data_IF_016577011149
#
_entry.id   IF_016577011149
#
_cell.length_a   1.000
_cell.length_b   1.000
_cell.length_c   1.000
_cell.angle_alpha   90.00
_cell.angle_beta   90.00
_cell.angle_gamma   90.00
#
_symmetry.space_group_name_H-M   'P 1'
#
loop_
_entity.id
_entity.type
_entity.pdbx_description
1 polymer ?
#
# COMPACT_ATOMS: atom_id res chain seq x y z
N UNK A 1 66.05 -8.60 14.68
CA UNK A 1 64.56 -8.60 15.46
C UNK A 1 64.05 -7.48 14.73
N UNK A 2 63.12 -7.76 14.14
CA UNK A 2 62.32 -6.70 13.23
C UNK A 2 60.37 -6.83 13.98
N UNK A 3 60.24 -5.85 14.49
CA UNK A 3 58.82 -6.12 14.60
C UNK A 3 57.80 -5.20 13.83
N UNK A 4 57.21 -6.29 13.50
CA UNK A 4 55.99 -5.92 12.62
C UNK A 4 54.40 -5.34 13.10
N UNK A 5 54.84 -4.13 12.59
CA UNK A 5 53.11 -3.24 13.26
C UNK A 5 52.41 -4.25 11.99
N UNK A 6 51.17 -4.40 13.31
CA UNK A 6 49.95 -4.69 12.60
C UNK A 6 49.04 -3.51 11.94
N UNK A 7 48.20 -3.05 10.79
CA UNK A 7 47.06 -2.32 10.92
C UNK A 7 46.23 -2.50 11.20
N UNK A 8 45.52 -1.10 12.62
CA UNK A 8 44.70 -1.61 12.93
C UNK A 8 43.23 -1.14 12.04
N UNK A 9 42.72 -2.33 11.72
CA UNK A 9 41.44 -2.01 11.02
C UNK A 9 40.00 -1.36 11.86
N UNK A 10 39.89 -0.11 11.45
CA UNK A 10 39.45 1.04 12.45
C UNK A 10 38.18 0.46 12.54
N UNK A 11 37.05 -0.17 13.39
CA UNK A 11 35.62 -0.71 13.53
C UNK A 11 34.72 0.15 12.75
N UNK A 12 33.88 -0.13 12.00
CA UNK A 12 32.57 0.72 10.93
C UNK A 12 31.99 1.53 12.35
N UNK A 13 32.09 2.88 12.39
CA UNK A 13 31.11 3.47 13.60
C UNK A 13 29.73 3.31 13.31
N UNK A 14 29.38 2.97 14.13
CA UNK A 14 27.29 3.26 13.93
C UNK A 14 26.50 4.62 13.35
N UNK A 15 26.32 3.96 12.39
CA UNK A 15 25.50 5.08 11.57
C UNK A 15 24.40 5.48 12.87
N UNK A 16 24.68 6.26 13.47
CA UNK A 16 23.71 7.14 14.34
C UNK A 16 22.89 8.51 13.63
N UNK A 17 22.23 8.59 12.64
CA UNK A 17 21.33 8.86 12.16
C UNK A 17 19.99 8.78 12.06
N UNK A 18 19.04 9.26 12.94
CA UNK A 18 17.61 8.86 12.42
C UNK A 18 17.61 8.95 10.95
N UNK A 19 16.87 7.99 9.92
CA UNK A 19 16.23 7.99 9.16
C UNK A 19 14.80 9.14 8.64
N UNK A 20 14.64 10.02 7.90
CA UNK A 20 13.27 10.93 7.50
C UNK A 20 13.31 10.13 6.36
N UNK A 21 11.95 8.93 6.06
CA UNK A 21 11.22 8.62 4.83
C UNK A 21 11.03 10.28 4.04
N UNK A 22 11.55 10.63 2.92
CA UNK A 22 10.67 11.44 2.47
C UNK A 22 9.57 10.91 1.24
N UNK A 23 8.38 11.12 1.49
CA UNK A 23 7.72 10.41 0.52
C UNK A 23 7.48 11.42 -0.64
N UNK A 24 7.14 10.82 -2.06
CA UNK A 24 7.05 11.02 -3.50
C UNK A 24 5.18 11.48 -3.22
N UNK A 25 4.89 12.38 -3.99
CA UNK A 25 3.31 12.92 -3.89
C UNK A 25 2.65 11.43 -4.56
N UNK A 26 1.85 11.34 -3.88
CA UNK A 26 1.12 9.87 -4.40
C UNK A 26 0.89 10.00 -5.69
N UNK A 27 0.52 9.02 -6.78
CA UNK A 27 -0.43 9.28 -7.62
C UNK A 27 -1.77 9.67 -7.56
N UNK A 28 -1.81 10.20 -8.00
CA UNK A 28 -3.33 11.14 -8.00
C UNK A 28 -3.02 12.38 -7.06
N UNK A 29 -1.89 12.63 -6.72
CA UNK A 29 -1.71 14.14 -6.39
C UNK A 29 -0.60 14.78 -7.37
N UNK A 30 -1.32 15.30 -8.88
CA UNK A 30 -0.69 16.03 -8.88
C UNK A 30 0.60 16.54 -8.93
N UNK A 31 1.52 17.02 -9.38
CA UNK A 31 3.09 17.91 -8.97
C UNK A 31 3.00 19.11 -8.68
N UNK A 32 3.94 19.19 -8.12
CA UNK A 32 4.01 20.47 -7.02
C UNK A 32 2.75 21.48 -7.34
N UNK A 33 1.93 21.78 -6.03
CA UNK A 33 0.41 22.72 -6.55
C UNK A 33 0.99 23.76 -6.64
N UNK A 34 2.49 24.05 -6.24
CA UNK A 34 2.55 26.02 -6.25
C UNK A 34 2.91 25.83 -8.23
N UNK A 35 2.86 24.83 -8.82
CA UNK A 35 2.96 25.26 -10.44
C UNK A 35 1.57 25.30 -11.25
N UNK A 36 0.83 24.16 -10.86
CA UNK A 36 -0.72 24.61 -11.17
C UNK A 36 -1.76 25.91 -10.77
N UNK A 37 -0.93 26.65 -9.46
CA UNK A 37 -1.47 27.92 -8.84
C UNK A 37 -0.69 28.88 -9.61
N UNK A 38 0.46 28.66 -9.34
CA UNK A 38 1.53 29.52 -10.53
C UNK A 38 0.97 29.72 -12.09
N UNK A 39 0.07 28.89 -12.56
CA UNK A 39 0.09 28.66 -14.17
C UNK A 39 -1.08 29.28 -14.26
N UNK A 40 -2.00 29.51 -13.25
CA UNK A 40 -3.72 29.64 -12.98
C UNK A 40 -3.12 31.05 -13.02
N UNK A 41 -2.60 31.84 -12.20
CA UNK A 41 -2.17 33.04 -11.80
C UNK A 41 -1.69 33.85 -13.25
N UNK A 42 -0.54 33.25 -13.86
CA UNK A 42 0.02 33.34 -15.30
C UNK A 42 -0.86 33.58 -16.05
N UNK A 43 -1.53 32.91 -16.44
CA UNK A 43 -3.03 33.13 -17.64
C UNK A 43 -3.68 34.05 -17.35
N UNK A 44 -4.00 34.58 -15.97
CA UNK A 44 -5.14 35.11 -15.47
C UNK A 44 -4.10 36.72 -15.91
N UNK A 45 -3.08 36.88 -15.62
CA UNK A 45 -2.15 38.04 -15.94
C UNK A 45 -1.82 38.69 -17.01
N UNK A 46 -1.77 37.13 -18.13
CA UNK A 46 -0.89 36.91 -19.90
C UNK A 46 -2.93 37.96 -19.95
N UNK A 47 -3.86 36.83 -19.52
CA UNK A 47 -4.98 37.16 -20.15
C UNK A 47 -5.10 38.52 -20.14
N UNK A 48 -5.25 39.26 -19.36
CA UNK A 48 -5.28 40.69 -18.83
C UNK A 48 -4.48 41.85 -19.81
N UNK A 49 -3.02 40.99 -19.57
CA UNK A 49 -2.26 42.05 -20.58
C UNK A 49 -2.37 41.94 -22.37
N UNK A 50 -2.88 40.81 -22.30
CA UNK A 50 -3.40 40.59 -24.04
C UNK A 50 -4.24 42.09 -24.06
N UNK A 51 -5.61 41.63 -23.15
CA UNK A 51 -7.18 42.15 -23.72
C UNK A 51 -6.91 43.96 -23.85
N UNK A 52 -5.22 44.39 -22.93
CA UNK A 52 -5.26 45.94 -22.55
C UNK A 52 -4.76 46.29 -23.62
N UNK A 53 -3.05 45.34 -24.17
CA UNK A 53 -2.60 45.59 -25.86
C UNK A 53 -3.89 45.90 -26.74
N UNK A 54 -4.84 44.75 -27.33
CA UNK A 54 -5.31 44.69 -28.65
C UNK A 54 -6.51 45.10 -28.28
N UNK A 55 -7.16 45.99 -27.33
CA UNK A 55 -8.74 46.35 -27.25
C UNK A 55 -9.25 46.41 -25.98
N UNK A 56 -9.29 47.28 -25.44
CA UNK A 56 -10.01 47.69 -23.53
C UNK A 56 -11.18 47.24 -23.26
N UNK A 57 -11.83 47.00 -24.48
CA UNK A 57 -13.44 46.38 -24.46
C UNK A 57 -13.59 45.09 -23.90
N UNK A 58 -12.53 44.69 -24.48
CA UNK A 58 -12.40 43.07 -24.26
C UNK A 58 -11.88 42.73 -22.04
N UNK A 59 -11.32 43.93 -21.62
CA UNK A 59 -11.28 43.94 -20.70
C UNK A 59 -12.38 43.09 -19.59
N UNK A 60 -13.50 43.56 -19.90
CA UNK A 60 -14.69 42.65 -18.93
C UNK A 60 -14.72 41.33 -18.99
N UNK A 61 -14.85 40.92 -20.15
CA UNK A 61 -15.03 39.69 -20.04
C UNK A 61 -13.66 38.61 -19.93
N UNK A 62 -12.47 39.08 -20.05
CA UNK A 62 -11.26 38.57 -19.80
C UNK A 62 -11.09 38.83 -18.29
N UNK A 63 -11.33 40.00 -17.27
CA UNK A 63 -11.65 40.45 -16.03
C UNK A 63 -12.53 39.47 -15.12
N UNK A 64 -13.20 39.30 -16.09
CA UNK A 64 -14.02 38.09 -15.25
C UNK A 64 -13.51 36.60 -15.44
N UNK A 65 -12.91 36.38 -16.25
CA UNK A 65 -12.66 35.21 -16.46
C UNK A 65 -11.45 35.13 -15.47
N UNK A 66 -10.49 36.00 -15.49
CA UNK A 66 -9.60 36.00 -14.32
C UNK A 66 -9.66 36.07 -12.79
N UNK A 67 -10.46 36.50 -12.72
CA UNK A 67 -11.26 36.43 -11.50
C UNK A 67 -11.70 35.11 -10.95
N UNK A 68 -12.44 34.32 -12.02
CA UNK A 68 -12.82 32.98 -11.66
C UNK A 68 -11.44 32.63 -11.76
N UNK A 69 -10.37 32.59 -12.92
CA UNK A 69 -9.39 31.86 -12.02
C UNK A 69 -8.52 32.01 -11.10
N UNK A 70 -8.16 33.17 -10.68
CA UNK A 70 -7.71 33.56 -9.38
C UNK A 70 -8.73 33.05 -8.30
N UNK A 71 -9.80 33.03 -8.37
CA UNK A 71 -10.49 32.20 -7.28
C UNK A 71 -10.47 30.76 -7.14
N UNK A 72 -10.27 29.99 -8.54
CA UNK A 72 -10.46 28.45 -8.61
C UNK A 72 -8.45 28.46 -7.89
N UNK A 73 -7.77 29.33 -7.73
CA UNK A 73 -6.26 29.40 -7.38
C UNK A 73 -6.39 29.71 -6.26
N UNK A 74 -6.82 30.25 -5.68
CA UNK A 74 -6.83 31.02 -4.14
C UNK A 74 -7.62 30.28 -3.06
N UNK A 75 -8.79 29.79 -3.47
CA UNK A 75 -10.09 29.24 -2.82
C UNK A 75 -10.00 27.71 -2.78
N UNK A 76 -9.93 27.25 -0.91
CA UNK A 76 -9.66 26.48 -0.74
C UNK A 76 -10.89 25.84 0.01
N UNK A 77 -10.74 24.20 -0.23
CA UNK A 77 -12.35 23.74 0.51
C UNK A 77 -11.10 22.26 0.95
N UNK A 78 -11.83 22.10 2.27
CA UNK A 78 -10.79 20.87 3.10
C UNK A 78 -9.30 20.91 2.99
N UNK A 79 -8.50 22.00 2.62
CA UNK A 79 -6.80 22.21 2.34
C UNK A 79 -6.83 21.46 0.61
N UNK A 80 -8.16 21.45 0.47
CA UNK A 80 -7.60 20.88 -1.43
C UNK A 80 -8.24 21.83 -2.82
N UNK A 81 -7.54 22.27 -3.27
CA UNK A 81 -7.54 22.90 -4.52
C UNK A 81 -9.37 22.63 -4.71
N UNK A 82 -10.33 23.47 -5.69
CA UNK A 82 -11.11 23.44 -6.06
C UNK A 82 -10.94 22.39 -7.13
N UNK A 83 -9.89 22.80 -8.29
CA UNK A 83 -9.74 22.07 -9.87
C UNK A 83 -9.48 20.54 -8.48
N UNK A 84 -8.70 20.11 -7.59
CA UNK A 84 -8.66 18.67 -7.64
C UNK A 84 -9.46 17.98 -6.86
N UNK A 85 -10.15 18.72 -5.84
CA UNK A 85 -11.69 18.10 -5.44
C UNK A 85 -12.50 17.86 -6.57
N UNK A 86 -12.96 18.71 -7.91
CA UNK A 86 -13.41 18.37 -9.10
C UNK A 86 -12.97 17.18 -9.75
N UNK A 87 -11.86 17.16 -10.19
CA UNK A 87 -10.72 15.89 -10.79
C UNK A 87 -11.11 14.77 -9.78
N UNK A 88 -10.80 14.77 -8.62
CA UNK A 88 -11.41 13.40 -7.89
C UNK A 88 -12.19 13.21 -7.28
N UNK A 89 -13.57 14.12 -7.85
CA UNK A 89 -15.08 13.58 -7.60
C UNK A 89 -15.58 13.46 -9.06
N UNK A 90 -14.71 13.76 -10.03
CA UNK A 90 -15.12 13.10 -11.84
C UNK A 90 -14.55 11.77 -11.63
N UNK A 91 -13.39 11.58 -11.32
CA UNK A 91 -13.02 10.54 -11.29
C UNK A 91 -13.64 9.00 -10.54
N UNK A 92 -13.88 9.21 -9.28
CA UNK A 92 -14.64 8.52 -8.92
C UNK A 92 -16.51 8.17 -9.80
N UNK A 93 -16.64 9.18 -9.86
CA UNK A 93 -18.20 9.14 -11.14
C UNK A 93 -17.54 8.26 -12.57
N UNK A 94 -16.45 8.73 -12.75
CA UNK A 94 -16.18 8.02 -13.80
C UNK A 94 -15.75 6.42 -13.61
N UNK A 95 -15.08 6.50 -12.39
CA UNK A 95 -14.85 4.68 -12.04
C UNK A 95 -16.30 3.71 -11.48
N UNK A 96 -17.09 4.52 -10.82
CA UNK A 96 -18.50 4.08 -10.36
C UNK A 96 -19.14 3.81 -11.96
N UNK A 97 -19.20 4.63 -12.60
CA UNK A 97 -19.98 4.68 -14.02
C UNK A 97 -19.87 2.81 -14.85
N UNK A 98 -17.90 3.03 -14.60
CA UNK A 98 -17.37 1.57 -15.62
C UNK A 98 -17.85 0.30 -14.71
N UNK A 99 -17.54 0.50 -13.06
CA UNK A 99 -18.15 -0.37 -12.21
C UNK A 99 -19.48 -1.02 -12.14
N UNK A 100 -20.31 0.02 -12.88
CA UNK A 100 -22.36 -0.10 -13.06
C UNK A 100 -22.09 -1.01 -14.08
N UNK A 101 -21.21 -1.34 -15.20
CA UNK A 101 -21.19 -1.79 -16.41
C UNK A 101 -20.42 -2.98 -16.77
N UNK A 102 -19.22 -3.14 -15.78
CA UNK A 102 -18.88 -4.27 -15.95
C UNK A 102 -19.12 -5.28 -15.31
N UNK A 103 -18.99 -6.76 -15.82
CA UNK A 103 -19.34 -7.75 -15.05
C UNK A 103 -18.05 -8.83 -14.98
N UNK A 104 -17.95 -9.29 -13.90
CA UNK A 104 -16.88 -10.47 -13.74
C UNK A 104 -16.50 -11.38 -14.54
N UNK A 105 -15.79 -11.59 -15.08
CA UNK A 105 -15.39 -12.73 -16.52
C UNK A 105 -15.55 -13.91 -15.55
N UNK A 106 -16.33 -14.86 -16.24
CA UNK A 106 -16.65 -16.29 -16.12
C UNK A 106 -15.62 -17.23 -15.62
N UNK A 107 -15.08 -17.84 -14.71
CA UNK A 107 -13.67 -18.98 -13.95
C UNK A 107 -13.14 -17.65 -13.45
N UNK A 108 -13.35 -16.46 -13.07
CA UNK A 108 -12.92 -16.22 -11.95
C UNK A 108 -13.19 -16.39 -10.57
N UNK A 109 -12.01 -16.67 -9.86
CA UNK A 109 -12.08 -16.99 -8.25
C UNK A 109 -12.78 -16.44 -7.69
N UNK A 110 -13.59 -16.96 -7.02
CA UNK A 110 -14.59 -16.12 -5.89
C UNK A 110 -13.55 -15.40 -4.80
N UNK A 111 -12.57 -15.84 -4.23
CA UNK A 111 -11.89 -15.18 -3.55
C UNK A 111 -11.24 -14.08 -4.56
N UNK A 112 -11.22 -14.25 -5.31
CA UNK A 112 -10.16 -12.38 -6.49
C UNK A 112 -11.32 -12.42 -7.13
N UNK A 113 -12.85 -11.90 -6.93
CA UNK A 113 -13.52 -11.41 -7.95
C UNK A 113 -13.70 -9.61 -7.33
N UNK A 114 -13.88 -9.69 -6.32
CA UNK A 114 -13.75 -8.53 -5.61
C UNK A 114 -12.84 -7.52 -6.06
N UNK A 115 -11.53 -8.14 -6.13
CA UNK A 115 -10.35 -7.17 -6.73
C UNK A 115 -10.67 -7.50 -7.94
N UNK A 116 -10.78 -7.96 -9.03
CA UNK A 116 -11.22 -7.59 -10.37
C UNK A 116 -12.26 -6.80 -10.61
N UNK A 117 -13.59 -6.34 -10.07
CA UNK A 117 -14.20 -5.47 -9.55
C UNK A 117 -13.60 -4.20 -9.28
N UNK A 118 -12.85 -4.30 -8.48
CA UNK A 118 -11.74 -2.74 -8.52
C UNK A 118 -10.81 -2.07 -9.21
N UNK A 119 -10.19 -3.82 -9.91
CA UNK A 119 -9.27 -3.40 -11.05
C UNK A 119 -9.64 -4.64 -12.13
N UNK A 120 -10.24 -4.02 -13.36
CA UNK A 120 -10.63 -5.18 -14.25
C UNK A 120 -9.31 -5.98 -14.91
N UNK A 121 -8.10 -5.35 -14.86
CA UNK A 121 -7.27 -5.38 -15.63
C UNK A 121 -6.80 -6.68 -14.66
N UNK A 122 -6.77 -6.91 -13.58
CA UNK A 122 -5.95 -7.87 -12.89
C UNK A 122 -6.32 -9.40 -13.13
N UNK A 123 -4.90 -9.99 -12.93
CA UNK A 123 -5.66 -11.39 -13.10
C UNK A 123 -4.42 -12.01 -12.44
N UNK A 124 -4.55 -13.79 -11.95
CA UNK A 124 -3.23 -14.10 -11.27
C UNK A 124 -2.83 -15.36 -13.05
N UNK A 125 -1.51 -15.46 -12.46
CA UNK A 125 -0.79 -16.65 -13.60
C UNK A 125 0.07 -17.27 -12.63
N UNK A 126 0.07 -18.83 -12.64
CA UNK A 126 0.98 -19.71 -12.76
C UNK A 126 2.28 -19.40 -13.57
N UNK A 127 3.31 -19.71 -12.66
CA UNK A 127 4.61 -20.14 -13.40
C UNK A 127 5.37 -21.06 -12.47
N UNK A 128 5.34 -22.52 -13.56
CA UNK A 128 6.15 -23.39 -13.09
C UNK A 128 7.46 -24.01 -13.68
N UNK A 129 8.36 -24.09 -13.06
CA UNK A 129 9.61 -24.32 -13.49
C UNK A 129 9.62 -26.24 -13.33
N UNK A 130 10.35 -26.62 -14.14
CA UNK A 130 10.55 -28.20 -14.30
C UNK A 130 11.34 -28.29 -12.57
N UNK A 131 10.87 -29.10 -11.75
CA UNK A 131 10.96 -29.78 -10.57
C UNK A 131 10.51 -29.12 -9.09
N UNK A 132 10.45 -27.80 -9.71
CA UNK A 132 10.50 -26.44 -8.37
C UNK A 132 8.63 -26.41 -8.31
N UNK A 133 8.39 -26.06 -7.02
CA UNK A 133 7.06 -25.72 -6.59
C UNK A 133 6.75 -24.41 -7.72
N UNK A 134 4.95 -24.75 -7.87
CA UNK A 134 4.56 -23.62 -8.89
C UNK A 134 4.36 -22.56 -8.42
N UNK A 135 4.74 -21.10 -8.68
CA UNK A 135 5.11 -19.84 -8.28
C UNK A 135 3.66 -19.13 -8.97
N UNK A 136 2.77 -18.92 -8.08
CA UNK A 136 1.53 -17.70 -8.21
C UNK A 136 2.38 -16.02 -8.50
N UNK A 137 2.03 -15.67 -9.64
CA UNK A 137 1.89 -14.52 -9.83
C UNK A 137 0.41 -13.85 -9.52
N UNK A 138 0.48 -12.20 -9.94
CA UNK A 138 -0.16 -11.18 -10.26
C UNK A 138 -0.40 -10.02 -10.63
N UNK A 139 -1.21 -9.83 -11.87
CA UNK A 139 -0.77 -8.58 -12.94
C UNK A 139 -1.54 -8.08 -13.86
N UNK A 140 -1.15 -6.98 -14.08
CA UNK A 140 -2.28 -6.35 -15.45
C UNK A 140 -2.07 -6.20 -16.73
N UNK A 141 -0.74 -6.76 -16.89
CA UNK A 141 -0.32 -7.23 -18.39
C UNK A 141 1.22 -6.40 -18.75
N UNK A 142 1.31 -5.27 -17.90
CA UNK A 142 2.78 -4.29 -18.01
C UNK A 142 3.50 -4.72 -16.93
N UNK A 143 3.19 -5.06 -15.92
CA UNK A 143 3.46 -5.75 -14.81
C UNK A 143 3.39 -7.10 -14.32
N UNK A 144 4.20 -7.48 -13.62
CA UNK A 144 4.29 -8.74 -12.63
C UNK A 144 4.62 -9.03 -11.04
N UNK A 145 3.73 -9.60 -10.24
CA UNK A 145 4.15 -9.54 -8.79
C UNK A 145 3.88 -10.75 -8.12
N UNK A 146 4.89 -10.92 -7.72
CA UNK A 146 5.52 -12.47 -6.81
C UNK A 146 5.08 -12.20 -5.28
N UNK A 147 4.41 -12.91 -4.72
CA UNK A 147 4.30 -12.43 -3.49
C UNK A 147 5.24 -13.62 -2.44
N UNK A 148 5.92 -12.97 -0.99
CA UNK A 148 6.75 -14.16 -0.49
C UNK A 148 5.51 -13.53 0.77
N UNK A 149 5.19 -14.74 1.58
CA UNK A 149 4.38 -14.72 3.13
C UNK A 149 5.85 -14.83 4.08
N UNK A 150 5.69 -14.16 5.14
CA UNK A 150 7.42 -13.95 6.02
C UNK A 150 6.27 -14.36 7.59
N UNK A 151 6.69 -15.61 8.07
CA UNK A 151 6.39 -16.20 9.16
C UNK A 151 7.09 -15.78 10.07
N UNK A 152 6.87 -15.54 11.37
CA UNK A 152 8.01 -15.15 12.86
C UNK A 152 7.54 -16.70 13.09
N UNK A 153 8.75 -17.57 13.67
CA UNK A 153 8.69 -18.74 14.26
C UNK A 153 7.76 -18.54 15.81
N UNK A 154 6.63 -19.42 15.74
CA UNK A 154 5.88 -19.29 16.83
C UNK A 154 6.20 -20.00 18.00
N UNK A 155 7.31 -19.22 18.75
CA UNK A 155 7.54 -19.03 20.33
C UNK A 155 5.99 -19.16 20.94
N UNK A 156 5.70 -19.99 21.60
CA UNK A 156 3.80 -20.20 22.59
C UNK A 156 4.02 -18.86 23.14
N UNK A 157 4.81 -18.34 23.66
CA UNK A 157 4.72 -17.03 24.93
C UNK A 157 5.96 -15.66 24.29
N UNK A 158 4.88 -15.14 23.29
CA UNK A 158 5.67 -13.61 23.14
C UNK A 158 5.70 -12.68 23.95
N UNK A 159 6.86 -12.28 24.58
CA UNK A 159 6.97 -11.37 25.84
C UNK A 159 6.94 -9.85 25.02
N UNK A 160 7.07 -9.76 23.55
CA UNK A 160 7.72 -8.04 22.86
C UNK A 160 6.88 -8.30 21.63
N UNK A 161 6.26 -7.12 21.38
CA UNK A 161 5.99 -6.57 20.44
C UNK A 161 6.48 -6.47 19.24
N UNK A 162 7.77 -6.21 19.33
CA UNK A 162 8.72 -5.84 18.46
C UNK A 162 10.12 -6.96 18.66
N UNK A 163 9.73 -7.70 19.06
CA UNK A 163 10.95 -8.72 19.41
C UNK A 163 11.82 -9.44 18.38
N UNK A 164 11.74 -9.08 17.33
CA UNK A 164 12.31 -9.84 15.91
C UNK A 164 12.19 -8.53 14.49
N UNK A 165 12.66 -7.24 14.59
CA UNK A 165 11.77 -6.58 13.35
C UNK A 165 12.86 -7.36 12.06
N UNK A 166 11.40 -7.02 11.07
CA UNK A 166 11.92 -7.49 9.67
C UNK A 166 13.05 -6.70 9.23
N UNK A 167 14.15 -7.39 8.22
CA UNK A 167 15.08 -6.64 8.43
C UNK A 167 14.88 -5.78 6.44
N UNK A 168 14.63 -4.66 7.01
CA UNK A 168 13.82 -3.99 5.59
C UNK A 168 15.50 -3.64 4.71
N UNK A 169 16.97 -3.60 5.06
CA UNK A 169 18.10 -3.56 4.20
C UNK A 169 17.84 -5.00 3.34
N UNK A 170 17.31 -6.43 3.54
CA UNK A 170 17.61 -6.91 2.79
C UNK A 170 16.17 -7.00 1.60
N UNK A 171 15.17 -6.07 1.70
CA UNK A 171 14.11 -5.61 1.07
C UNK A 171 14.72 -4.57 0.13
N UNK A 172 15.29 -3.92 1.16
CA UNK A 172 15.77 -2.88 -0.30
C UNK A 172 17.13 -3.80 -1.06
N UNK A 173 17.36 -4.13 -0.44
CA UNK A 173 18.82 -4.94 -1.65
C UNK A 173 18.08 -6.07 -2.54
N UNK A 174 17.30 -6.43 -2.06
CA UNK A 174 16.29 -7.27 -3.59
C UNK A 174 15.85 -6.28 -5.04
N UNK A 175 15.43 -4.96 -4.46
CA UNK A 175 15.22 -3.94 -5.19
C UNK A 175 15.90 -3.94 -7.03
N UNK A 176 17.25 -4.36 -6.73
CA UNK A 176 17.92 -4.41 -8.09
C UNK A 176 18.82 -5.69 -7.39
N UNK A 177 18.49 -6.50 -8.42
CA UNK A 177 19.69 -8.40 -8.15
C UNK A 177 19.12 -9.17 -9.57
N UNK A 178 20.78 -9.79 -9.70
CA UNK A 178 21.18 -10.21 -10.67
C UNK A 178 20.95 -9.59 -12.19
N UNK A 179 20.84 -8.64 -12.41
CA UNK A 179 20.44 -7.63 -13.07
C UNK A 179 19.25 -7.05 -13.40
N UNK A 180 18.61 -7.88 -13.02
CA UNK A 180 16.80 -8.02 -12.43
C UNK A 180 16.74 -6.39 -11.57
N UNK A 181 15.97 -5.47 -12.47
CA UNK A 181 15.62 -4.20 -11.16
C UNK A 181 14.33 -4.10 -11.26
N UNK A 182 13.93 -4.14 -10.18
CA UNK A 182 12.12 -4.41 -9.51
C UNK A 182 11.65 -3.14 -9.46
N UNK A 183 10.41 -2.50 -9.87
CA UNK A 183 9.51 -1.55 -10.10
C UNK A 183 9.26 -1.20 -8.58
N UNK A 184 9.02 -1.88 -7.65
CA UNK A 184 8.86 -2.14 -6.27
C UNK A 184 8.89 -3.01 -5.55
N UNK A 185 8.80 -3.13 -4.00
CA UNK A 185 9.10 -4.01 -2.58
C UNK A 185 8.23 -3.15 -1.76
N UNK A 186 6.82 -4.49 -1.51
CA UNK A 186 6.10 -3.94 -1.03
C UNK A 186 5.88 -5.17 0.44
N UNK A 187 5.97 -4.24 1.27
CA UNK A 187 5.79 -4.91 2.69
C UNK A 187 4.36 -4.53 3.47
N UNK A 188 3.67 -5.57 3.60
CA UNK A 188 1.98 -6.02 3.97
C UNK A 188 2.30 -6.24 5.00
N UNK A 189 1.65 -5.74 5.97
CA UNK A 189 0.84 -6.49 7.42
C UNK A 189 -0.24 -6.52 7.54
N UNK A 190 -0.97 -7.42 7.73
CA UNK A 190 -2.47 -7.62 7.94
C UNK A 190 -2.78 -8.19 9.32
N UNK A 191 -3.55 -7.24 10.49
CA UNK A 191 -3.58 -7.61 11.66
C UNK A 191 -5.28 -7.60 11.89
N UNK A 192 -5.64 -8.65 12.84
CA UNK A 192 -6.55 -8.92 13.45
C UNK A 192 -6.62 -8.53 15.07
N UNK A 193 -7.46 -7.96 15.66
CA UNK A 193 -7.08 -7.56 17.05
C UNK A 193 -7.58 -8.93 17.53
N UNK A 194 -7.07 -9.13 19.06
CA UNK A 194 -7.57 -9.88 20.24
C UNK A 194 -8.17 -8.99 21.39
N UNK A 195 -8.82 -9.59 22.02
CA UNK A 195 -10.15 -9.80 21.41
C UNK A 195 -10.81 -9.65 20.42
N UNK A 196 -11.35 -10.45 19.25
CA UNK A 196 -12.50 -9.51 18.28
C UNK A 196 -13.23 -8.70 18.45
N UNK A 197 -13.35 -7.70 18.04
CA UNK A 197 -14.46 -6.54 18.56
C UNK A 197 -15.77 -6.28 18.57
N UNK A 198 -16.20 -7.69 17.60
CA UNK A 198 -17.51 -7.97 18.02
C UNK A 198 -17.91 -9.07 18.71
N UNK A 199 -16.99 -9.85 19.67
CA UNK A 199 -17.67 -10.20 21.00
C UNK A 199 -18.48 -8.92 21.99
N UNK A 200 -19.31 -10.02 22.67
CA UNK A 200 -19.82 -9.51 23.79
C UNK A 200 -19.30 -8.97 24.54
N UNK A 201 -19.15 -7.76 25.24
CA UNK A 201 -18.37 -7.43 26.30
C UNK A 201 -18.13 -8.18 27.36
N UNK A 202 -18.83 -8.96 27.86
CA UNK A 202 -19.46 -10.06 29.24
C UNK A 202 -19.11 -11.21 28.51
N UNK A 203 -18.47 -11.70 27.36
CA UNK A 203 -18.07 -12.83 27.30
C UNK A 203 -16.77 -13.00 27.95
N UNK A 204 -16.79 -14.82 27.97
CA UNK A 204 -15.45 -15.05 28.87
C UNK A 204 -14.18 -14.85 28.30
N UNK A 205 -14.49 -14.79 26.70
CA UNK A 205 -13.11 -13.89 25.87
C UNK A 205 -12.64 -13.20 26.16
N UNK A 206 -13.54 -12.06 25.97
CA UNK A 206 -12.89 -11.35 26.06
C UNK A 206 -12.56 -10.38 27.61
N UNK A 207 -13.42 -11.00 28.65
CA UNK A 207 -12.37 -10.90 30.14
C UNK A 207 -11.08 -11.59 30.39
N UNK A 208 -10.71 -12.68 29.34
CA UNK A 208 -9.61 -13.23 29.85
C UNK A 208 -8.39 -12.87 28.98
N UNK A 209 -9.52 -12.43 27.46
CA UNK A 209 -7.89 -11.89 26.76
C UNK A 209 -7.90 -10.29 26.49
N UNK A 210 -8.98 -9.72 26.98
CA UNK A 210 -8.10 -7.70 27.09
C UNK A 210 -7.11 -7.34 28.37
N UNK A 211 -7.06 -8.26 29.48
CA UNK A 211 -5.73 -7.78 30.14
C UNK A 211 -4.48 -7.94 29.38
N UNK A 212 -4.84 -9.76 28.89
CA UNK A 212 -3.36 -9.68 28.10
C UNK A 212 -3.08 -9.31 27.47
N UNK A 213 -4.02 -8.93 26.34
CA UNK A 213 -4.15 -7.92 25.10
C UNK A 213 -3.25 -6.06 25.67
N UNK A 214 -4.10 -5.70 26.74
CA UNK A 214 -3.61 -4.23 27.34
C UNK A 214 -1.95 -4.35 27.54
N UNK A 215 -1.27 -5.98 28.16
CA UNK A 215 -0.37 -5.95 28.82
C UNK A 215 0.87 -6.01 27.61
N UNK A 216 0.23 -6.77 26.42
CA UNK A 216 1.41 -7.32 25.05
C UNK A 216 0.86 -6.81 24.05
N UNK A 217 0.14 -6.29 23.52
CA UNK A 217 -0.73 -5.62 22.87
C UNK A 217 -0.66 -6.40 21.32
N UNK A 218 -0.25 -7.75 21.54
CA UNK A 218 -0.29 -8.93 20.34
C UNK A 218 -1.64 -8.98 19.92
N UNK A 219 -1.65 -8.79 18.48
CA UNK A 219 -3.15 -9.34 17.54
C UNK A 219 -3.08 -10.84 17.42
N UNK A 220 -4.54 -11.29 17.73
CA UNK A 220 -4.97 -12.52 17.06
C UNK A 220 -4.22 -13.24 15.95
N UNK A 221 -4.18 -12.61 14.96
CA UNK A 221 -3.88 -12.89 13.74
C UNK A 221 -2.61 -11.68 12.96
N UNK A 222 -1.72 -11.87 12.72
CA UNK A 222 -0.52 -10.89 12.04
C UNK A 222 -0.05 -11.39 10.96
N UNK A 223 -0.36 -11.08 9.82
CA UNK A 223 0.14 -12.13 8.35
C UNK A 223 0.86 -11.03 8.27
N UNK A 224 1.95 -11.11 7.45
CA UNK A 224 3.08 -10.35 6.72
C UNK A 224 3.38 -11.34 5.21
N UNK A 225 3.43 -9.82 4.14
CA UNK A 225 3.38 -10.71 3.30
C UNK A 225 4.48 -9.56 2.60
N UNK A 226 5.58 -9.82 1.29
CA UNK A 226 6.40 -8.75 0.91
C UNK A 226 5.93 -8.98 -0.82
N UNK A 227 5.24 -8.25 -1.74
CA UNK A 227 5.31 -8.08 -2.93
C UNK A 227 6.15 -7.67 -3.53
N UNK A 228 6.58 -8.54 -4.60
CA UNK A 228 8.08 -7.51 -5.45
C UNK A 228 7.11 -7.38 -6.56
N UNK A 229 7.12 -6.52 -7.26
CA UNK A 229 6.63 -5.88 -8.63
C UNK A 229 7.85 -5.85 -9.54
N UNK A 230 7.59 -6.67 -10.89
CA UNK A 230 8.84 -6.51 -12.04
C UNK A 230 7.73 -5.43 -12.77
N UNK A 231 8.07 -4.63 -13.45
CA UNK A 231 7.92 -3.85 -14.65
C UNK A 231 9.11 -4.30 -15.33
N UNK A 232 8.66 -5.41 -16.71
CA UNK A 232 9.86 -5.87 -17.91
C UNK A 232 10.57 -4.98 -18.47
N UNK A 233 9.39 -3.80 -18.76
CA UNK A 233 10.42 -2.56 -19.42
C UNK A 233 11.47 -1.78 -18.59
N UNK A 234 11.65 -1.98 -16.94
CA UNK A 234 13.01 -2.03 -16.26
C UNK A 234 14.25 -2.36 -15.99
N UNK A 235 13.89 -3.60 -16.85
CA UNK A 235 15.26 -4.28 -17.16
C UNK A 235 15.15 -5.61 -18.17
N UNK A 236 15.10 -4.62 -19.47
CA UNK A 236 14.69 -5.51 -20.74
C UNK A 236 15.64 -6.94 -21.06
N UNK A 237 17.05 -6.72 -20.61
CA UNK A 237 18.31 -7.06 -20.65
C UNK A 237 18.13 -8.62 -20.18
N UNK A 238 17.52 -8.28 -19.02
CA UNK A 238 17.69 -9.20 -18.26
C UNK A 238 16.65 -10.60 -18.10
N UNK A 239 15.05 -9.63 -18.84
CA UNK A 239 14.12 -10.44 -19.14
C UNK A 239 14.48 -10.63 -20.40
N UNK A 240 15.39 -10.32 -21.39
CA UNK A 240 15.85 -10.99 -22.41
C UNK A 240 16.78 -12.09 -22.30
N UNK A 241 17.58 -12.27 -21.71
CA UNK A 241 18.41 -13.28 -21.31
C UNK A 241 17.99 -14.41 -20.81
N UNK A 242 16.75 -13.95 -20.21
CA UNK A 242 15.78 -15.29 -19.16
C UNK A 242 14.78 -15.55 -20.89
N UNK A 243 15.25 -15.62 -21.77
CA UNK A 243 14.28 -16.18 -22.75
C UNK A 243 13.35 -14.98 -23.77
N UNK A 244 13.08 -13.74 -23.24
CA UNK A 244 12.18 -13.07 -23.49
C UNK A 244 11.00 -12.92 -23.19
N UNK A 245 10.26 -11.96 -23.67
CA UNK A 245 8.49 -12.20 -23.79
C UNK A 245 8.30 -11.96 -22.33
N UNK A 246 7.03 -13.09 -21.57
CA UNK A 246 6.42 -12.91 -20.68
C UNK A 246 6.91 -13.57 -20.23
N UNK A 247 7.56 -15.41 -20.36
CA UNK A 247 8.16 -16.16 -19.71
C UNK A 247 9.77 -15.81 -19.09
N UNK A 248 10.27 -14.69 -19.48
CA UNK A 248 11.29 -13.80 -19.33
C UNK A 248 11.17 -12.88 -18.06
N UNK A 249 10.05 -12.62 -18.19
CA UNK A 249 9.57 -11.64 -16.84
C UNK A 249 9.53 -12.53 -15.94
N UNK A 250 8.57 -13.83 -16.01
CA UNK A 250 8.17 -14.80 -14.69
C UNK A 250 9.51 -15.56 -14.06
N UNK A 251 10.34 -15.70 -14.97
CA UNK A 251 11.54 -16.35 -14.57
C UNK A 251 12.08 -14.90 -13.74
N UNK A 252 12.32 -13.48 -13.93
CA UNK A 252 12.99 -12.45 -13.14
C UNK A 252 12.31 -12.23 -11.75
N UNK A 253 10.81 -12.33 -11.74
CA UNK A 253 10.15 -12.18 -10.76
C UNK A 253 10.34 -13.55 -9.82
N UNK A 254 10.59 -14.46 -10.21
CA UNK A 254 10.81 -15.94 -9.17
C UNK A 254 11.99 -15.88 -8.67
N UNK A 255 13.07 -15.20 -9.88
CA UNK A 255 14.25 -15.31 -9.30
C UNK A 255 14.23 -14.42 -7.96
N UNK A 256 13.73 -13.44 -8.31
CA UNK A 256 14.04 -11.87 -6.99
C UNK A 256 12.95 -12.43 -6.05
N UNK A 257 11.95 -13.42 -5.78
CA UNK A 257 11.53 -13.71 -5.12
C UNK A 257 12.06 -15.29 -4.16
N UNK A 258 12.65 -15.99 -5.09
CA UNK A 258 13.73 -16.91 -4.54
C UNK A 258 14.98 -16.41 -3.60
N UNK A 259 15.69 -15.29 -4.01
CA UNK A 259 16.61 -14.91 -3.17
C UNK A 259 16.06 -14.12 -1.97
N UNK A 260 14.69 -13.22 -2.17
CA UNK A 260 14.38 -12.80 -0.82
C UNK A 260 14.51 -13.96 0.02
N UNK A 261 13.51 -14.80 -0.47
CA UNK A 261 13.53 -15.65 0.59
C UNK A 261 14.78 -16.87 1.09
N UNK A 262 15.38 -16.96 0.44
CA UNK A 262 17.22 -17.52 1.11
C UNK A 262 17.63 -16.52 2.06
N UNK A 263 17.17 -14.86 1.34
CA UNK A 263 18.09 -14.21 1.92
C UNK A 263 17.17 -13.66 3.72
N UNK A 264 15.88 -13.86 3.43
CA UNK A 264 14.83 -14.34 4.46
C UNK A 264 15.43 -15.33 5.90
N UNK A 265 15.67 -16.17 4.81
CA UNK A 265 16.01 -17.22 5.87
C UNK A 265 16.96 -17.73 6.45
N UNK A 266 17.92 -17.01 6.24
CA UNK A 266 19.47 -16.48 6.30
C UNK A 266 18.87 -15.83 7.31
N UNK A 267 18.19 -14.64 7.43
CA UNK A 267 18.49 -13.91 8.61
C UNK A 267 17.35 -14.60 10.35
N UNK A 268 17.06 -16.25 9.19
CA UNK A 268 15.91 -16.55 10.66
C UNK A 268 14.73 -16.41 10.43
N UNK A 269 14.16 -16.17 9.39
CA UNK A 269 12.43 -16.25 9.06
C UNK A 269 12.15 -17.25 8.49
N UNK A 270 11.37 -17.60 8.65
CA UNK A 270 10.80 -18.40 7.30
C UNK A 270 9.87 -17.76 6.33
N UNK A 271 10.67 -18.25 4.82
CA UNK A 271 9.94 -17.33 4.03
C UNK A 271 9.39 -18.19 2.81
N UNK A 272 8.20 -18.12 2.63
CA UNK A 272 7.37 -19.09 1.51
C UNK A 272 7.12 -17.93 0.03
N UNK A 273 7.37 -18.40 -1.06
CA UNK A 273 7.03 -18.08 -2.26
C UNK A 273 5.42 -18.34 -2.34
N UNK A 274 4.52 -17.66 -2.71
CA UNK A 274 3.08 -18.13 -2.40
C UNK A 274 3.24 -18.86 -3.92
N UNK A 275 2.14 -19.58 -3.48
CA UNK A 275 1.42 -20.91 -5.16
C UNK A 275 0.32 -19.82 -5.69
N UNK A 276 -0.37 -19.94 -6.82
CA UNK A 276 -1.32 -19.05 -7.24
C UNK A 276 -2.69 -19.25 -6.36
N UNK A 277 -3.19 -20.59 -5.73
CA UNK A 277 -4.04 -20.57 -4.83
C UNK A 277 -3.65 -19.90 -3.53
N UNK A 278 -2.76 -20.07 -2.87
CA UNK A 278 -2.09 -19.36 -1.68
C UNK A 278 -2.18 -17.54 -1.99
N UNK A 279 -1.52 -16.95 -3.01
CA UNK A 279 -1.45 -15.99 -3.18
C UNK A 279 -3.26 -15.71 -3.28
N UNK A 280 -4.24 -15.66 -4.23
CA UNK A 280 -5.68 -15.75 -3.99
C UNK A 280 -6.25 -15.53 -3.12
N UNK A 281 -5.69 -16.71 -1.69
CA UNK A 281 -6.13 -16.87 -0.71
C UNK A 281 -5.50 -15.60 0.49
N UNK A 282 -4.45 -15.32 0.15
CA UNK A 282 -3.63 -13.99 0.51
C UNK A 282 -4.53 -12.26 0.43
N UNK A 283 -4.46 -12.40 -1.37
CA UNK A 283 -5.47 -11.10 -1.62
C UNK A 283 -6.53 -11.33 -0.84
N UNK A 284 -7.58 -12.39 -1.06
CA UNK A 284 -8.96 -12.19 0.21
C UNK A 284 -8.70 -11.85 1.33
N UNK A 285 -7.87 -12.39 2.04
CA UNK A 285 -7.46 -12.17 3.42
C UNK A 285 -6.83 -10.71 3.92
N UNK A 286 -6.47 -10.32 2.73
CA UNK A 286 -5.94 -8.86 2.73
C UNK A 286 -7.30 -7.90 2.34
N UNK A 287 -7.93 -8.14 1.44
CA UNK A 287 -9.01 -7.79 0.77
C UNK A 287 -10.00 -7.67 1.85
N UNK A 288 -10.18 -8.39 2.58
CA UNK A 288 -10.92 -9.03 4.33
C UNK A 288 -11.89 -9.53 3.06
N UNK A 289 -12.47 -10.09 1.96
CA UNK A 289 -13.68 -10.83 1.39
C UNK A 289 -13.54 -11.60 2.39
N UNK A 290 -15.41 -11.53 2.78
CA UNK A 290 -16.10 -12.73 3.51
C UNK A 290 -16.27 -13.81 2.91
N UNK A 291 -15.69 -14.74 3.69
CA UNK A 291 -15.28 -16.21 3.46
C UNK A 291 -17.16 -16.76 3.19
N UNK A 292 -17.74 -16.73 3.58
CA UNK A 292 -19.77 -16.99 3.63
C UNK A 292 -19.97 -16.63 2.46
N UNK A 293 -19.72 -15.15 1.97
CA UNK A 293 -19.88 -14.64 0.64
C UNK A 293 -18.83 -15.12 -0.53
N UNK A 294 -17.61 -15.69 -0.25
CA UNK A 294 -16.53 -16.58 -0.76
C UNK A 294 -17.13 -18.04 -1.39
N UNK A 295 -17.69 -18.90 -0.55
CA UNK A 295 -17.96 -19.89 -0.49
C UNK A 295 -19.49 -19.88 -1.10
N UNK A 296 -20.33 -19.13 -0.49
CA UNK A 296 -21.68 -18.58 -1.96
C UNK A 296 -21.77 -18.33 -3.40
N UNK A 297 -20.52 -17.50 -3.58
CA UNK A 297 -20.05 -17.23 -4.61
C UNK A 297 -19.45 -18.40 -5.47
N UNK A 298 -19.43 -19.35 -4.91
CA UNK A 298 -18.89 -20.53 -5.50
C UNK A 298 -19.88 -21.39 -5.98
N UNK A 299 -20.41 -21.78 -4.88
CA UNK A 299 -21.82 -22.83 -4.99
C UNK A 299 -23.07 -22.50 -5.92
N UNK A 300 -23.41 -20.75 -5.80
CA UNK A 300 -24.19 -20.02 -6.83
C UNK A 300 -23.11 -19.32 -8.13
N UNK A 301 -22.84 -19.66 -9.40
CA UNK A 301 -23.11 -18.25 -10.27
C UNK A 301 -23.41 -17.10 -10.04
N UNK A 302 -23.57 -16.46 -8.72
CA UNK A 302 -23.65 -15.38 -8.45
C UNK A 302 -23.20 -14.22 -8.95
N UNK A 303 -23.94 -13.46 -9.63
CA UNK A 303 -23.56 -12.52 -10.68
C UNK A 303 -23.79 -10.74 -10.20
N UNK A 304 -24.36 -11.18 -9.19
CA UNK A 304 -24.35 -9.39 -8.15
C UNK A 304 -22.75 -9.15 -7.72
N UNK A 305 -22.87 -7.58 -8.20
CA UNK A 305 -21.57 -7.13 -7.56
C UNK A 305 -21.16 -7.09 -6.15
N UNK A 306 -20.07 -7.43 -6.08
CA UNK A 306 -19.35 -7.61 -4.24
C UNK A 306 -18.55 -6.08 -3.74
N UNK A 307 -18.73 -5.18 -4.62
CA UNK A 307 -17.85 -4.14 -3.84
C UNK A 307 -18.35 -2.86 -4.25
N UNK A 308 -17.90 -1.99 -3.88
CA UNK A 308 -18.73 -0.53 -3.60
C UNK A 308 -18.04 0.26 -3.29
N UNK A 309 -17.85 1.23 -4.57
CA UNK A 309 -16.88 2.92 -3.75
C UNK A 309 -17.85 3.90 -3.59
N UNK A 310 -17.73 4.31 -1.93
CA UNK A 310 -18.14 5.87 -2.02
C UNK A 310 -16.86 7.19 -1.90
N UNK A 311 -17.41 7.76 -1.25
CA UNK A 311 -16.46 9.31 -1.52
C UNK A 311 -15.22 8.67 0.17
N UNK A 312 -15.30 7.96 0.55
CA UNK A 312 -15.01 7.89 2.04
C UNK A 312 -14.51 6.33 2.44
N UNK A 313 -15.74 5.79 1.56
CA UNK A 313 -15.16 4.10 2.07
C UNK A 313 -15.16 3.44 0.71
N UNK A 314 -14.89 2.15 0.87
CA UNK A 314 -15.10 0.94 -0.20
C UNK A 314 -15.52 -0.08 0.43
N UNK A 315 -16.53 -1.22 0.37
CA UNK A 315 -17.41 -2.18 1.01
C UNK A 315 -16.85 -3.31 -0.39
N UNK A 316 -16.88 -4.12 0.72
CA UNK A 316 -16.60 -5.71 0.05
C UNK A 316 -17.97 -6.07 0.78
N UNK A 317 -18.22 -6.81 0.18
CA UNK A 317 -19.67 -7.56 0.77
C UNK A 317 -19.95 -6.64 1.75
N UNK A 318 -20.44 -7.46 3.15
CA UNK A 318 -20.46 -6.98 4.68
C UNK A 318 -19.40 -5.86 5.25
N UNK A 319 -18.48 -6.11 4.48
CA UNK A 319 -17.09 -4.83 5.51
C UNK A 319 -16.90 -3.65 4.42
N UNK A 320 -16.64 -3.03 5.39
CA UNK A 320 -16.36 -1.54 4.86
C UNK A 320 -15.00 -0.97 5.27
N UNK A 321 -14.39 -0.30 4.59
CA UNK A 321 -13.06 -0.24 4.45
C UNK A 321 -12.69 1.07 4.22
N UNK A 322 -11.89 1.75 5.19
CA UNK A 322 -10.99 3.22 4.76
C UNK A 322 -9.48 3.21 4.90
N UNK A 323 -8.97 3.75 3.58
CA UNK A 323 -7.85 3.88 3.64
C UNK A 323 -7.41 5.17 3.64
N UNK A 324 -5.68 5.22 4.63
CA UNK A 324 -5.09 6.55 4.79
C UNK A 324 -3.41 6.20 3.89
N UNK A 325 -3.15 7.46 3.39
CA UNK A 325 -1.78 7.81 3.06
C UNK A 325 -1.38 7.91 4.06
N UNK A 326 0.11 7.65 4.97
CA UNK A 326 1.18 8.38 5.02
C UNK A 326 1.99 9.60 4.27
N UNK A 327 1.14 11.10 4.96
CA UNK A 327 1.45 12.11 4.39
C UNK A 327 2.76 12.72 5.09
N UNK A 328 3.26 12.31 6.72
CA UNK A 328 4.18 12.68 7.30
C UNK A 328 4.76 11.55 8.13
N UNK A 329 5.99 10.90 7.91
CA UNK A 329 6.30 9.65 8.78
C UNK A 329 7.06 10.32 10.08
N UNK A 330 6.76 9.53 11.02
CA UNK A 330 8.13 9.88 12.03
C UNK A 330 8.78 9.76 11.77
N UNK A 331 10.07 10.74 12.74
CA UNK A 331 11.50 10.10 12.81
C UNK A 331 12.12 8.61 13.41
N UNK A 332 12.29 7.86 12.25
CA UNK A 332 12.33 6.45 12.29
C UNK A 332 13.93 6.14 12.87
N UNK A 333 14.17 5.18 14.22
CA UNK A 333 15.27 4.97 14.46
C UNK A 333 16.27 6.38 15.29
N UNK A 334 16.75 6.38 16.31
CA UNK A 334 17.81 7.09 17.20
C UNK A 334 17.45 6.90 18.61
N UNK A 335 17.76 7.66 19.52
CA UNK A 335 18.06 7.51 20.95
C UNK A 335 16.53 7.94 21.46
N UNK A 336 15.67 8.65 20.89
CA UNK A 336 14.39 9.02 21.37
C UNK A 336 13.26 8.53 20.05
N UNK A 337 13.27 8.02 19.16
CA UNK A 337 12.23 7.48 18.20
C UNK A 337 11.67 6.23 18.25
N UNK A 338 10.53 6.60 17.50
CA UNK A 338 9.84 5.14 17.85
C UNK A 338 10.93 4.27 16.24
N UNK A 339 11.04 3.11 17.00
CA UNK A 339 11.37 1.99 15.96
C UNK A 339 10.19 1.68 14.93
N UNK A 340 10.58 1.55 13.15
CA UNK A 340 9.68 1.18 12.54
C UNK A 340 8.44 0.30 13.19
N UNK A 341 9.18 -1.18 13.51
CA UNK A 341 8.12 -1.89 13.69
C UNK A 341 7.00 -1.67 14.79
N UNK A 342 7.48 -0.87 16.06
CA UNK A 342 6.54 0.15 16.81
C UNK A 342 5.73 0.73 16.61
N UNK A 343 6.14 1.20 15.51
CA UNK A 343 5.18 2.60 15.04
C UNK A 343 4.20 1.63 14.05
N UNK A 344 4.35 0.20 13.54
CA UNK A 344 3.62 -0.35 12.61
C UNK A 344 2.39 -0.99 13.67
N UNK A 345 3.57 -0.90 14.94
CA UNK A 345 2.40 -2.37 15.76
C UNK A 345 1.34 -1.12 16.69
N UNK A 346 1.82 -0.20 16.42
CA UNK A 346 0.89 1.15 17.18
C UNK A 346 -0.29 1.22 16.09
N UNK A 347 -0.04 1.55 14.92
CA UNK A 347 -1.11 1.81 13.85
C UNK A 347 -2.05 0.32 13.64
N UNK A 348 -1.39 -0.53 13.93
CA UNK A 348 -2.15 -2.23 13.36
C UNK A 348 -3.06 -2.69 14.96
N UNK A 349 -2.57 -2.44 16.35
CA UNK A 349 -3.68 -2.54 17.25
C UNK A 349 -4.66 -1.86 17.15
N UNK A 350 -5.46 -1.88 16.90
CA UNK A 350 -7.01 -0.81 16.37
C UNK A 350 -8.31 -1.79 16.73
N UNK A 351 -9.62 -1.31 18.03
CA UNK A 351 -10.68 -2.20 17.70
C UNK A 351 -11.31 -2.04 16.47
N UNK A 352 -10.41 -3.11 15.36
CA UNK A 352 -11.32 -3.18 14.34
C UNK A 352 -11.11 -4.35 14.03
N UNK A 353 -12.14 -4.88 12.90
CA UNK A 353 -12.03 -6.50 12.55
C UNK A 353 -10.64 -6.47 11.37
N UNK A 354 -10.54 -5.78 10.84
CA UNK A 354 -8.87 -5.83 10.68
C UNK A 354 -8.18 -4.36 10.12
N UNK A 355 -6.47 -4.22 10.31
CA UNK A 355 -6.14 -3.53 10.24
C UNK A 355 -4.83 -3.77 9.24
N UNK A 356 -5.02 -3.45 8.16
CA UNK A 356 -3.20 -3.37 7.03
C UNK A 356 -2.40 -2.00 7.15
N UNK A 357 -1.53 -2.41 7.32
CA UNK A 357 -0.87 -1.52 7.32
C UNK A 357 0.55 -2.16 6.10
N UNK A 358 0.97 -1.13 4.86
CA UNK A 358 1.75 -0.95 3.86
C UNK A 358 3.15 -0.37 3.60
N UNK A 359 4.04 -0.27 3.23
CA UNK A 359 4.82 0.35 3.15
C UNK A 359 5.84 -0.41 1.59
N UNK A 360 5.39 0.90 0.80
CA UNK A 360 6.34 0.70 -0.75
C UNK A 360 7.90 1.08 -0.97
N UNK A 361 8.72 0.11 -1.13
CA UNK A 361 9.92 0.77 -1.12
C UNK A 361 9.93 0.86 -3.24
N UNK A 362 10.54 1.71 -3.77
CA UNK A 362 10.94 1.71 -5.22
C UNK A 362 12.08 2.25 -5.00
N UNK A 363 12.87 2.53 -5.93
CA UNK A 363 13.88 3.00 -6.61
C UNK A 363 14.02 4.49 -6.87
N UNK A 364 14.75 5.21 -6.15
CA UNK A 364 14.77 6.64 -6.72
C UNK A 364 15.58 7.25 -7.64
N UNK A 365 15.11 8.34 -8.45
CA UNK A 365 16.22 8.82 -9.18
C UNK A 365 17.30 9.70 -8.78
N UNK A 366 17.78 9.32 -7.45
CA UNK A 366 19.19 9.76 -7.11
C UNK A 366 19.62 8.16 -6.16
N UNK A 367 20.69 8.30 -5.62
CA UNK A 367 20.72 7.07 -4.69
C UNK A 367 19.97 7.33 -3.36
N UNK A 368 19.68 5.58 -2.99
CA UNK A 368 18.15 5.75 -2.18
C UNK A 368 17.36 4.78 -2.81
N UNK A 369 16.07 5.23 -1.60
CA UNK A 369 15.03 4.33 -1.91
C UNK A 369 13.73 5.46 -1.84
N UNK A 370 12.82 5.39 -2.20
CA UNK A 370 11.24 6.08 -1.85
C UNK A 370 10.43 5.30 -1.17
N UNK A 371 9.73 5.62 0.14
CA UNK A 371 9.20 5.02 0.66
C UNK A 371 7.77 6.01 0.75
N UNK A 372 6.48 4.94 0.40
CA UNK A 372 5.09 5.40 0.33
C UNK A 372 4.92 3.84 1.41
N UNK A 373 3.67 5.27 2.29
CA UNK A 373 3.11 3.99 3.14
C UNK A 373 1.59 4.29 3.32
N UNK A 374 1.11 3.20 3.40
CA UNK A 374 -0.83 3.21 3.24
C UNK A 374 -1.18 2.24 4.90
N UNK A 375 -2.50 2.97 5.48
CA UNK A 375 -3.48 1.90 6.44
C UNK A 375 -4.37 2.24 6.02
N UNK A 376 -4.89 0.87 6.09
CA UNK A 376 -6.23 0.38 5.97
C UNK A 376 -6.97 -0.16 6.83
N UNK A 377 -8.08 0.71 7.54
CA UNK A 377 -8.82 -0.28 8.30
C UNK A 377 -10.41 -0.26 8.00
N UNK A 378 -10.53 -1.97 8.16
CA UNK A 378 -11.51 -2.40 8.31
C UNK A 378 -12.91 -2.47 8.88
N UNK A 379 -13.94 -1.93 9.18
CA UNK A 379 -15.10 -2.55 10.11
C UNK A 379 -16.66 -3.38 9.41
N UNK A 380 -16.75 -4.23 9.94
CA UNK A 380 -18.23 -4.65 10.04
C UNK A 380 -19.13 -4.13 9.48
N UNK A 381 -19.21 -2.70 10.20
CA UNK A 381 -20.64 -1.82 10.11
C UNK A 381 -19.95 -0.23 10.03
N UNK A 382 -21.02 0.53 9.68
CA UNK A 382 -20.73 1.95 9.49
C UNK A 382 -19.92 2.65 10.85
N UNK A 383 -20.32 1.76 12.12
CA UNK A 383 -20.32 2.48 13.66
C UNK A 383 -18.82 1.76 13.93
N UNK A 384 -18.56 0.91 13.75
CA UNK A 384 -17.32 0.45 14.25
C UNK A 384 -16.07 0.65 13.45
N UNK A 385 -16.25 0.87 11.81
CA UNK A 385 -15.61 1.86 10.96
C UNK A 385 -15.24 3.06 11.25
N UNK A 386 -16.63 3.99 12.31
CA UNK A 386 -15.73 5.31 12.37
C UNK A 386 -15.34 5.35 13.70
N UNK A 387 -15.81 4.40 14.84
CA UNK A 387 -15.03 4.13 15.79
C UNK A 387 -13.26 4.10 15.87
N UNK A 388 -12.83 2.46 14.73
CA UNK A 388 -11.69 2.29 14.26
C UNK A 388 -10.97 3.74 13.77
N UNK A 389 -11.26 4.69 13.06
CA UNK A 389 -10.96 5.38 12.11
C UNK A 389 -10.53 6.70 13.20
N UNK A 390 -11.34 6.84 14.22
CA UNK A 390 -10.80 7.73 15.21
C UNK A 390 -10.00 7.22 16.53
N UNK A 391 -10.07 6.64 16.64
CA UNK A 391 -8.63 5.56 17.07
C UNK A 391 -7.23 5.74 16.24
N UNK A 392 -7.27 5.38 14.97
CA UNK A 392 -6.56 5.61 13.79
C UNK A 392 -5.91 7.00 14.28
N UNK A 393 -6.53 8.03 13.91
CA UNK A 393 -6.31 9.12 13.69
C UNK A 393 -5.74 9.76 15.62
N UNK A 394 -6.64 9.42 16.38
CA UNK A 394 -5.80 9.60 17.53
C UNK A 394 -4.14 8.97 17.79
N UNK A 395 -4.15 7.73 17.32
CA UNK A 395 -2.64 6.87 17.51
C UNK A 395 -1.81 7.78 16.56
N UNK A 396 -2.21 8.22 15.36
CA UNK A 396 -1.43 8.86 14.77
C UNK A 396 -1.04 9.71 15.05
N UNK A 397 -1.37 11.23 15.68
CA UNK A 397 -1.52 12.29 16.27
C UNK A 397 -0.26 12.05 17.07
N UNK A 398 -0.71 10.81 18.22
CA UNK A 398 0.32 10.61 19.65
C UNK A 398 1.76 10.58 19.15
N UNK A 399 1.89 9.44 17.67
CA UNK A 399 2.92 9.33 17.41
C UNK A 399 3.67 10.35 16.23
N UNK A 400 3.54 11.40 16.31
CA UNK A 400 3.32 12.43 15.01
C UNK A 400 3.02 12.21 13.34
N UNK A 401 2.28 11.18 13.44
CA UNK A 401 2.36 10.59 12.41
C UNK A 401 1.18 11.41 11.55
N UNK A 402 1.37 12.07 10.09
CA UNK A 402 0.27 12.32 9.44
C UNK A 402 -0.54 11.60 8.50
N UNK A 403 -1.73 11.39 8.78
CA UNK A 403 -2.00 10.46 8.02
C UNK A 403 -3.60 11.31 6.98
N UNK A 404 -3.82 11.11 5.82
CA UNK A 404 -4.94 11.94 4.64
C UNK A 404 -5.04 10.62 4.39
N UNK A 405 -6.90 10.43 4.56
CA UNK A 405 -7.94 9.94 4.29
C UNK A 405 -7.70 10.06 2.89
N UNK A 406 -7.90 8.95 2.01
CA UNK A 406 -8.03 9.23 0.52
C UNK A 406 -9.46 9.29 -0.01
N UNK A 407 -10.16 10.33 0.44
CA UNK A 407 -11.02 10.91 -0.04
C UNK A 407 -11.36 10.31 -1.45
N UNK A 408 -12.21 9.99 -2.12
CA UNK A 408 -12.99 9.70 -3.37
C UNK A 408 -11.44 8.57 -4.18
N UNK A 409 -10.75 8.52 -3.34
CA UNK A 409 -9.32 7.95 -3.78
C UNK A 409 -9.24 5.96 -2.95
N UNK A 410 -10.67 5.70 -2.90
CA UNK A 410 -10.59 4.45 -1.43
C UNK A 410 -10.17 2.93 -2.75
N UNK A 411 -10.33 3.26 -3.75
CA UNK A 411 -9.92 1.79 -4.83
C UNK A 411 -9.01 1.68 -5.01
N UNK A 412 -8.38 2.88 -5.54
CA UNK A 412 -6.58 3.30 -5.09
C UNK A 412 -6.01 3.03 -4.21
N UNK A 413 -6.75 3.50 -3.47
CA UNK A 413 -5.85 3.55 -1.68
C UNK A 413 -6.07 1.45 -1.16
N UNK A 414 -7.60 1.31 -1.88
CA UNK A 414 -7.35 -0.63 -1.33
C UNK A 414 -6.02 -0.86 -2.08
N UNK A 415 -5.95 -0.97 -3.36
CA UNK A 415 -4.84 -1.70 -4.15
C UNK A 415 -3.19 -1.17 -3.59
N UNK A 416 -3.34 0.05 -3.52
CA UNK A 416 -2.04 0.23 -3.10
C UNK A 416 -1.67 -0.41 -1.47
N UNK A 417 -2.74 -1.01 -0.61
CA UNK A 417 -2.29 -1.62 0.57
C UNK A 417 -2.92 -3.02 0.24
N UNK A 418 -2.90 -3.42 -0.80
CA UNK A 418 -3.15 -5.36 -0.95
C UNK A 418 -1.37 -5.52 -1.59
N UNK A 419 -1.39 -7.12 -1.11
CA UNK A 419 -0.12 -7.16 -1.70
C UNK A 419 0.06 -7.12 -3.01
N UNK A 420 0.34 -6.39 -3.85
CA UNK A 420 0.13 -6.43 -5.15
C UNK A 420 1.53 -5.51 -5.65
N UNK A 421 2.59 -4.90 -4.64
CA UNK A 421 3.32 -4.26 -4.99
C UNK A 421 3.54 -2.54 -5.28
N UNK A 422 2.40 -2.37 -4.49
CA UNK A 422 2.23 -0.90 -3.91
C UNK A 422 1.18 -0.11 -5.15
N UNK A 423 0.54 1.08 -5.32
CA UNK A 423 0.19 2.16 -5.94
C UNK A 423 0.98 1.95 -7.65
N UNK A 424 -0.22 2.14 -8.08
CA UNK A 424 -0.28 3.10 -9.27
C UNK A 424 -0.42 4.72 -9.83
#
# INVERSE_FOLDING_TARGET
MATATEPQTGAPAPARGGVTPHPKSSPGRFGPFRLQQLVLLQVAAAGLLVAWVVEPLLLVPVGALALVLVVLAVVRRHQRSLPEWIGSALSLRARRRRAASFAVPAGTEPGLAPLVEADPALRTLTFSDRDRRPVGMVGDGTFLTAVVQVDTDATALRPDRAARPLPLGVVRDILEVDGIRLESAQLVQHTQPAPAPHLPERSMATRNYAPLQARTGTPAVRLTWIALKLDPELCPEAVTARGGGLAGAQRCVVRAADQLASRLAGAGFTATVLTEQELTAALATSSCANPMAITQAGRSASTGRRTEETSRTWRCDDRRHTTYWIGRWPQLGGGGAAALPQFVALLTSLPALATTFSLTMAPAERQGVTLTGHVRVTGRSDEELVVARRELERTARGVKTGLVRLDREQVPGLLASLPLGGAR
#
